data_IF_362756938453
#
_entry.id   IF_362756938453
#
_cell.length_a   1.000
_cell.length_b   1.000
_cell.length_c   1.000
_cell.angle_alpha   90.00
_cell.angle_beta   90.00
_cell.angle_gamma   90.00
#
_symmetry.space_group_name_H-M   'P 1'
#
loop_
_entity.id
_entity.type
_entity.pdbx_description
1 polymer ?
#
# COMPACT_ATOMS: atom_id res chain seq x y z
N UNK A 1 17.03 -14.86 -11.84
CA UNK A 1 17.61 -13.43 -11.43
C UNK A 1 16.55 -12.80 -11.09
N UNK A 2 15.71 -12.74 -11.56
CA UNK A 2 14.18 -12.09 -11.39
C UNK A 2 13.88 -11.84 -9.70
N UNK A 3 13.87 -13.31 -9.59
CA UNK A 3 13.44 -14.32 -8.40
C UNK A 3 13.60 -13.59 -7.30
N UNK A 4 15.43 -13.34 -7.83
CA UNK A 4 16.35 -13.54 -6.33
C UNK A 4 16.09 -11.12 -6.31
N UNK A 5 16.36 -10.88 -7.24
CA UNK A 5 16.42 -9.76 -7.54
C UNK A 5 14.71 -8.86 -6.27
N UNK A 6 13.74 -9.75 -6.52
CA UNK A 6 12.71 -9.75 -5.64
C UNK A 6 12.89 -9.81 -4.30
N UNK A 7 13.48 -11.07 -3.73
CA UNK A 7 13.38 -11.38 -2.73
C UNK A 7 14.37 -10.59 -1.73
N UNK A 8 15.40 -9.47 -2.88
CA UNK A 8 16.28 -8.59 -2.43
C UNK A 8 15.54 -7.33 -1.40
N UNK A 9 14.38 -7.20 -3.01
CA UNK A 9 13.57 -5.75 -2.26
C UNK A 9 12.70 -5.90 -1.71
N UNK A 10 11.60 -6.93 -1.63
CA UNK A 10 10.68 -6.97 -0.89
C UNK A 10 10.76 -7.31 0.70
N UNK A 11 10.36 -6.21 1.22
CA UNK A 11 10.60 -7.18 2.82
C UNK A 11 12.43 -7.39 3.47
N UNK A 12 13.00 -6.01 3.07
CA UNK A 12 14.42 -6.63 3.34
C UNK A 12 14.62 -6.97 5.04
N UNK A 13 15.44 -7.42 5.06
CA UNK A 13 15.42 -7.84 6.86
C UNK A 13 15.81 -6.46 7.61
N UNK A 14 16.31 -5.62 7.42
CA UNK A 14 17.24 -4.74 7.97
C UNK A 14 16.01 -3.70 8.38
N UNK A 15 14.81 -4.01 7.56
CA UNK A 15 13.38 -3.10 8.11
C UNK A 15 12.06 -3.77 8.94
N UNK A 16 13.15 -4.88 9.53
CA UNK A 16 12.10 -5.98 10.24
C UNK A 16 11.32 -5.73 10.97
N UNK A 17 12.09 -5.03 12.23
CA UNK A 17 11.62 -4.71 13.59
C UNK A 17 11.11 -3.34 13.14
N UNK A 18 11.76 -2.20 12.20
CA UNK A 18 10.49 -1.00 12.06
C UNK A 18 9.34 -1.63 11.41
N UNK A 19 9.17 -2.44 10.50
CA UNK A 19 7.92 -2.67 9.83
C UNK A 19 7.02 -3.40 11.19
N UNK A 20 7.24 -4.22 12.37
CA UNK A 20 6.67 -4.93 13.32
C UNK A 20 6.11 -3.54 14.03
N UNK A 21 6.89 -2.88 14.35
CA UNK A 21 6.22 -1.19 15.17
C UNK A 21 5.57 -0.69 14.54
N UNK A 22 5.79 -0.75 13.54
CA UNK A 22 4.50 0.22 12.28
C UNK A 22 3.35 -0.55 12.51
N UNK A 23 3.91 -1.78 12.51
CA UNK A 23 2.06 -2.86 12.71
C UNK A 23 1.57 -2.84 13.80
N UNK A 24 2.01 -2.91 14.95
CA UNK A 24 1.66 -2.69 16.01
C UNK A 24 0.66 -1.11 16.46
N UNK A 25 1.53 -0.17 15.70
CA UNK A 25 0.74 1.16 16.08
C UNK A 25 0.51 1.99 14.84
N UNK A 26 -0.84 1.60 14.42
CA UNK A 26 -1.10 1.60 13.52
C UNK A 26 -2.62 3.11 14.15
N UNK A 27 -2.23 4.28 13.02
CA UNK A 27 -2.98 5.37 12.84
C UNK A 27 -4.53 4.78 13.29
N UNK A 28 -5.50 5.61 13.25
CA UNK A 28 -7.00 5.39 13.56
C UNK A 28 -7.33 4.79 11.96
N UNK A 29 -6.73 5.57 11.02
CA UNK A 29 -7.14 5.89 9.63
C UNK A 29 -6.54 4.64 8.97
N UNK A 30 -5.19 4.04 9.17
CA UNK A 30 -4.91 2.87 8.74
C UNK A 30 -5.72 1.81 9.32
N UNK A 31 -5.85 1.51 10.84
CA UNK A 31 -6.66 0.43 11.38
C UNK A 31 -7.77 0.54 10.49
N UNK A 32 -8.63 1.55 10.40
CA UNK A 32 -9.99 1.65 10.14
C UNK A 32 -9.91 0.70 8.41
N UNK A 33 -9.16 1.73 7.19
CA UNK A 33 -8.29 0.62 6.01
C UNK A 33 -8.26 -0.70 6.47
N UNK A 34 -7.47 -0.99 7.17
CA UNK A 34 -7.17 -2.40 7.65
C UNK A 34 -8.11 -3.33 7.58
N UNK A 35 -9.51 -3.30 8.40
CA UNK A 35 -10.59 -3.90 8.41
C UNK A 35 -11.29 -3.93 7.02
N UNK A 36 -11.08 -3.83 5.99
CA UNK A 36 -11.89 -3.76 4.84
C UNK A 36 -10.58 -4.36 3.65
N UNK A 37 -9.50 -4.58 4.54
CA UNK A 37 -8.50 -5.26 3.18
C UNK A 37 -8.01 -6.26 3.52
N UNK A 38 -8.25 -6.51 5.02
CA UNK A 38 -7.77 -8.19 5.93
C UNK A 38 -8.10 -9.17 4.99
N UNK A 39 -7.42 -10.35 5.15
CA UNK A 39 -8.17 -11.41 4.98
C UNK A 39 -8.86 -11.79 3.56
N UNK A 40 -8.45 -10.74 2.51
CA UNK A 40 -8.63 -11.26 0.87
C UNK A 40 -10.66 -10.32 1.06
N UNK A 41 -10.54 -9.81 1.40
CA UNK A 41 -12.19 -8.97 1.93
C UNK A 41 -12.44 -8.11 0.75
N UNK A 42 -11.11 -7.43 0.20
CA UNK A 42 -11.84 -6.62 -1.12
C UNK A 42 -11.67 -7.66 -2.16
N UNK A 43 -12.53 -7.83 -2.98
CA UNK A 43 -12.62 -8.68 -3.81
C UNK A 43 -11.50 -9.60 -4.22
N UNK A 44 -11.20 -10.41 -3.39
CA UNK A 44 -9.85 -11.47 -2.82
C UNK A 44 -8.97 -11.06 -2.78
N UNK A 45 -8.72 -9.78 -2.76
CA UNK A 45 -7.11 -9.54 -3.10
C UNK A 45 -6.43 -9.55 -1.68
N UNK A 46 -5.32 -10.25 -1.89
CA UNK A 46 -5.12 -10.30 -0.81
C UNK A 46 -3.68 -8.89 -0.45
N UNK A 47 -3.85 -8.48 0.87
CA UNK A 47 -3.26 -6.81 0.91
C UNK A 47 -2.07 -7.36 2.07
N UNK A 48 -1.42 -6.77 1.84
CA UNK A 48 -0.21 -6.73 3.36
C UNK A 48 -0.06 -4.96 3.75
N UNK A 49 0.22 -5.11 5.36
CA UNK A 49 0.49 -3.99 5.62
C UNK A 49 1.85 -3.84 6.07
N UNK A 50 2.25 -2.33 5.54
CA UNK A 50 3.86 -1.73 6.64
C UNK A 50 4.58 -2.62 5.69
N UNK A 51 4.33 -2.60 4.74
CA UNK A 51 5.33 -3.68 3.29
C UNK A 51 6.72 -2.83 2.75
N UNK A 52 7.55 -3.20 2.77
CA UNK A 52 9.14 -2.82 2.56
C UNK A 52 9.04 -3.13 0.74
N UNK A 53 9.70 -2.29 0.34
CA UNK A 53 9.84 -2.49 -1.40
C UNK A 53 11.49 -1.06 -0.99
N UNK A 54 12.76 -2.14 -1.19
CA UNK A 54 13.96 -1.66 -1.10
C UNK A 54 13.94 -0.88 0.12
N UNK A 55 13.98 0.44 0.30
CA UNK A 55 14.21 1.40 1.73
C UNK A 55 13.17 2.04 1.92
N UNK A 56 11.88 1.80 1.43
CA UNK A 56 10.70 2.00 1.15
C UNK A 56 10.24 1.74 2.14
N UNK A 57 8.89 2.01 2.68
CA UNK A 57 7.28 1.53 3.53
C UNK A 57 6.86 1.95 3.09
N UNK A 58 5.72 0.54 2.51
CA UNK A 58 4.13 0.85 2.12
C UNK A 58 3.47 0.55 3.23
N UNK A 59 2.12 1.83 3.26
CA UNK A 59 1.09 1.49 4.12
C UNK A 59 -0.06 -0.11 3.76
N UNK A 60 -0.29 -0.25 2.22
CA UNK A 60 -0.77 -1.17 1.86
C UNK A 60 -0.57 -1.93 0.82
N UNK A 61 0.11 -2.98 0.62
CA UNK A 61 0.59 -3.48 -0.51
C UNK A 61 -0.42 -4.57 -1.59
N UNK A 62 -0.97 -4.74 -1.85
CA UNK A 62 -1.37 -6.18 -3.31
C UNK A 62 -0.55 -6.38 -4.07
N UNK A 63 0.90 -8.01 -3.68
CA UNK A 63 1.54 -8.05 -4.18
C UNK A 63 0.61 -8.23 -6.11
N UNK A 64 -0.42 -8.94 -5.98
CA UNK A 64 -0.94 -9.61 -6.99
C UNK A 64 -1.26 -8.23 -8.27
N UNK A 65 -1.61 -7.17 -7.51
CA UNK A 65 -2.23 -6.10 -8.46
C UNK A 65 -1.07 -5.26 -8.87
N UNK A 66 0.06 -4.88 -7.93
CA UNK A 66 1.37 -4.53 -8.27
C UNK A 66 0.96 -3.38 -7.65
N UNK A 67 -0.08 -3.17 -6.36
CA UNK A 67 -0.76 -2.08 -6.06
C UNK A 67 -0.38 -1.23 -4.63
N UNK A 68 -0.40 -0.23 -4.84
CA UNK A 68 0.50 0.45 -3.12
C UNK A 68 -0.87 1.56 -2.76
N UNK A 69 -1.32 1.45 -1.75
CA UNK A 69 -2.54 2.52 -1.27
C UNK A 69 -1.22 2.71 -0.09
N UNK A 70 -1.70 4.35 0.09
CA UNK A 70 -0.70 5.15 0.88
C UNK A 70 -2.18 6.25 1.64
N UNK A 71 -2.51 6.61 2.87
CA UNK A 71 -2.70 7.03 3.55
C UNK A 71 -2.02 8.42 3.95
N UNK A 72 -2.80 9.68 3.58
CA UNK A 72 -2.04 10.85 4.02
C UNK A 72 -2.43 11.54 5.50
N UNK A 73 -1.71 11.95 6.03
CA UNK A 73 -2.71 12.78 7.37
C UNK A 73 -2.59 13.96 7.48
N UNK A 74 -1.68 14.66 6.53
CA UNK A 74 -1.44 15.82 6.28
C UNK A 74 -0.60 16.49 4.54
N UNK A 75 -1.80 17.25 4.02
CA UNK A 75 -1.18 17.56 2.63
C UNK A 75 -0.05 18.72 2.76
N UNK A 76 0.82 19.26 3.63
CA UNK A 76 1.34 19.87 3.99
C UNK A 76 2.60 19.48 3.09
N UNK A 77 2.88 20.87 1.94
CA UNK A 77 3.95 20.73 1.24
C UNK A 77 5.17 21.39 1.79
N UNK A 78 5.85 20.58 1.94
CA UNK A 78 7.27 20.99 2.38
C UNK A 78 8.62 20.41 1.17
N UNK A 79 9.25 21.78 1.16
CA UNK A 79 10.28 21.01 -0.18
C UNK A 79 11.33 20.22 -0.28
N UNK A 80 11.52 19.71 1.29
CA UNK A 80 12.55 18.86 1.49
C UNK A 80 12.12 17.52 1.52
N UNK A 81 10.41 17.64 1.48
CA UNK A 81 9.90 16.07 1.24
C UNK A 81 9.34 15.55 0.29
N UNK A 82 9.19 17.16 -0.71
CA UNK A 82 8.45 16.73 -2.12
C UNK A 82 9.84 16.33 -2.85
N UNK A 83 11.42 16.38 -2.94
CA UNK A 83 12.10 15.76 -3.48
C UNK A 83 11.94 14.43 -2.89
N UNK A 84 11.75 13.86 -1.58
CA UNK A 84 11.99 12.82 -1.31
C UNK A 84 11.01 11.87 -1.90
N UNK A 85 9.88 12.55 -1.76
CA UNK A 85 8.58 11.82 -2.66
C UNK A 85 8.80 11.62 -3.90
N UNK A 86 8.87 12.24 -4.56
CA UNK A 86 9.38 12.38 -5.99
C UNK A 86 10.21 11.06 -6.42
N UNK A 87 11.17 11.34 -5.73
CA UNK A 87 12.23 10.28 -5.98
C UNK A 87 11.88 8.42 -5.31
N UNK A 88 10.84 8.90 -4.29
CA UNK A 88 10.03 7.42 -3.98
C UNK A 88 9.42 6.80 -5.03
N UNK A 89 8.28 7.95 -5.62
CA UNK A 89 7.41 7.89 -6.61
C UNK A 89 8.60 7.22 -7.77
N UNK A 90 9.18 7.71 -8.63
CA UNK A 90 9.92 7.24 -9.47
C UNK A 90 10.79 5.74 -9.40
N UNK A 91 11.14 5.10 -8.16
CA UNK A 91 11.83 4.48 -7.56
C UNK A 91 10.41 3.22 -7.94
N UNK A 92 9.31 3.51 -7.45
CA UNK A 92 8.17 2.19 -6.98
C UNK A 92 7.38 2.36 -8.46
N UNK A 93 7.59 3.59 -9.36
CA UNK A 93 6.85 3.44 -10.71
C UNK A 93 7.93 2.39 -11.69
N UNK A 94 9.39 2.41 -11.30
CA UNK A 94 10.21 1.41 -11.81
C UNK A 94 9.98 0.43 -11.59
N UNK A 95 9.14 -0.36 -10.51
CA UNK A 95 9.11 -1.80 -10.07
C UNK A 95 7.94 -1.84 -10.64
N UNK A 96 7.54 -0.82 -11.46
CA UNK A 96 6.08 -1.35 -11.84
C UNK A 96 4.66 -1.50 -10.71
N UNK A 97 5.37 -0.42 -10.03
CA UNK A 97 4.24 -0.67 -8.62
C UNK A 97 2.74 0.72 -8.72
N UNK A 98 1.77 0.55 -8.93
CA UNK A 98 0.99 1.89 -8.91
C UNK A 98 0.88 2.36 -7.57
N UNK A 99 1.04 3.51 -7.43
CA UNK A 99 0.52 4.10 -6.27
C UNK A 99 -0.47 5.01 -5.88
N UNK A 100 -1.60 4.73 -5.00
CA UNK A 100 -3.04 5.46 -5.12
C UNK A 100 -2.64 6.06 -3.37
N UNK A 101 -3.37 7.30 -3.01
CA UNK A 101 -2.95 8.12 -1.81
C UNK A 101 -4.44 8.77 -1.86
N UNK A 102 -4.78 8.26 -0.75
CA UNK A 102 -6.00 9.14 -0.23
C UNK A 102 -5.88 9.86 1.43
N UNK A 103 -6.74 10.78 1.60
CA UNK A 103 -6.56 11.17 2.90
C UNK A 103 -7.06 10.80 3.73
N UNK A 104 -6.63 11.01 5.32
CA UNK A 104 -6.81 10.16 6.58
C UNK A 104 -8.53 10.40 6.41
N UNK A 105 -9.30 11.96 5.77
CA UNK A 105 -10.44 11.94 6.38
C UNK A 105 -11.21 11.35 5.85
N UNK A 106 -10.86 11.13 4.51
CA UNK A 106 -11.60 10.43 3.40
C UNK A 106 -11.75 8.72 3.79
N UNK A 107 -10.89 8.41 4.37
CA UNK A 107 -11.41 7.03 5.31
C UNK A 107 -12.46 6.73 6.08
N UNK A 108 -12.79 7.92 7.23
CA UNK A 108 -13.77 8.00 7.47
C UNK A 108 -15.16 8.35 7.31
N UNK A 109 -14.72 9.23 6.30
CA UNK A 109 -16.07 10.27 5.93
C UNK A 109 -16.24 9.69 4.48
N UNK A 110 -15.60 8.80 3.66
CA UNK A 110 -16.11 8.48 2.81
C UNK A 110 -15.73 7.12 2.11
N UNK A 111 -15.32 6.40 2.86
CA UNK A 111 -15.18 4.95 3.19
C UNK A 111 -15.25 3.80 1.90
N UNK A 112 -16.76 4.45 0.99
CA UNK A 112 -17.09 3.54 0.20
C UNK A 112 -16.56 3.75 -1.04
N UNK A 113 -16.68 5.37 -1.35
CA UNK A 113 -15.80 5.56 -2.32
C UNK A 113 -14.13 5.47 -2.65
N UNK A 114 -13.41 5.45 -1.12
CA UNK A 114 -12.07 4.73 -0.73
C UNK A 114 -12.13 3.59 -1.82
N UNK A 115 -13.04 2.48 -0.99
CA UNK A 115 -12.60 0.91 -1.64
C UNK A 115 -13.06 0.98 -2.88
N UNK A 116 -14.44 1.99 -3.60
CA UNK A 116 -14.62 1.62 -5.11
C UNK A 116 -13.38 2.04 -6.02
N UNK A 117 -12.50 3.24 -5.46
CA UNK A 117 -11.97 3.89 -5.90
C UNK A 117 -10.38 2.92 -6.03
N UNK A 118 -10.04 1.87 -4.67
CA UNK A 118 -9.21 0.93 -4.93
C UNK A 118 -9.51 -0.19 -5.69
N UNK A 119 -10.34 -0.69 -6.15
CA UNK A 119 -10.81 -1.71 -6.99
C UNK A 119 -11.04 -0.84 -8.41
N UNK A 120 -11.12 0.30 -8.60
CA UNK A 120 -10.90 0.42 -9.93
C UNK A 120 -9.64 0.37 -10.50
N UNK A 121 -8.33 0.43 -9.92
CA UNK A 121 -7.31 0.02 -10.05
C UNK A 121 -6.51 -1.23 -10.65
N UNK A 122 -7.61 -2.39 -9.99
CA UNK A 122 -7.51 -3.35 -10.10
C UNK A 122 -7.48 -3.79 -11.68
N UNK A 123 -6.47 -4.79 -12.32
CA UNK A 123 -6.05 -4.79 -13.42
C UNK A 123 -5.90 -6.46 -13.65
N UNK A 124 -6.47 -7.40 -12.92
CA UNK A 124 -6.46 -8.73 -13.05
C UNK A 124 -8.01 -8.88 -12.53
N UNK A 125 -8.37 -9.69 -13.30
CA UNK A 125 -9.90 -10.14 -13.42
C UNK A 125 -10.23 -10.66 -11.51
N UNK A 126 -11.38 -10.40 -10.82
CA UNK A 126 -12.18 -10.78 -10.00
C UNK A 126 -11.51 -12.43 -9.94
N UNK A 127 -11.74 -13.28 -8.73
CA UNK A 127 -11.96 -14.75 -9.17
C UNK A 127 -13.37 -15.27 -9.35
N UNK A 128 -13.37 -15.64 -10.34
CA UNK A 128 -14.56 -16.56 -11.09
C UNK A 128 -15.15 -16.77 -9.21
N UNK A 129 -16.68 -16.65 -9.53
CA UNK A 129 -17.48 -17.17 -8.38
C UNK A 129 -17.42 -18.86 -8.09
N UNK A 130 -17.54 -19.67 -7.23
CA UNK A 130 -17.97 -21.31 -7.18
C UNK A 130 -19.29 -21.48 -7.68
N UNK A 131 -19.24 -22.62 -8.37
CA UNK A 131 -20.33 -23.01 -9.28
C UNK A 131 -20.80 -23.34 -8.65
#
# INVERSE_FOLDING_TARGET
MVIIIKMIIHNQKAQKEFRRELRKNLTPAEAKLWKYLQNSKLDGRKFRRQHSVGQYIIDFYCPKEKLAVELDGNSHFNSVNEQYDIKRGEYLNSLGINVVRFENKDIFEKTEIVLESIKSHFINLPPLPPP
#
